data_IF_769671745470
#
_entry.id   IF_769671745470
#
_cell.length_a   1.000
_cell.length_b   1.000
_cell.length_c   1.000
_cell.angle_alpha   90.00
_cell.angle_beta   90.00
_cell.angle_gamma   90.00
#
_symmetry.space_group_name_H-M   'P 1'
#
loop_
_entity.id
_entity.type
_entity.pdbx_description
1 polymer ?
#
# COMPACT_ATOMS: atom_id res chain seq x y z
N UNK A 1 -24.57 33.30 17.08
CA UNK A 1 -25.88 33.00 15.75
C UNK A 1 -24.32 33.81 14.75
N UNK A 2 -23.83 33.04 14.26
CA UNK A 2 -23.06 33.35 12.95
C UNK A 2 -22.65 32.47 12.03
N UNK A 3 -23.34 31.69 11.25
CA UNK A 3 -22.62 30.70 10.20
C UNK A 3 -21.73 31.49 9.39
N UNK A 4 -20.94 31.61 8.84
CA UNK A 4 -20.29 32.04 8.18
C UNK A 4 -20.28 31.11 6.89
N UNK A 5 -20.79 30.51 6.07
CA UNK A 5 -20.87 30.08 4.62
C UNK A 5 -19.46 30.88 3.43
N UNK A 6 -18.59 30.43 3.55
CA UNK A 6 -18.03 31.14 2.24
C UNK A 6 -18.18 30.18 0.97
N UNK A 7 -19.33 31.42 0.12
CA UNK A 7 -19.81 30.70 -0.73
C UNK A 7 -19.05 31.24 -1.89
N UNK A 8 -18.64 29.46 -2.47
CA UNK A 8 -18.26 29.19 -3.93
C UNK A 8 -16.48 29.98 -4.01
N UNK A 9 -15.44 28.93 -3.07
CA UNK A 9 -14.67 28.67 -3.41
C UNK A 9 -14.21 27.73 -4.09
N UNK A 10 -14.05 27.30 -5.11
CA UNK A 10 -13.94 26.02 -6.08
C UNK A 10 -12.40 25.71 -6.05
N UNK A 11 -11.61 25.51 -5.40
CA UNK A 11 -10.22 24.84 -5.03
C UNK A 11 -9.69 23.81 -5.79
N UNK A 12 -9.41 23.91 -7.05
CA UNK A 12 -8.89 22.53 -7.90
C UNK A 12 -7.17 22.56 -7.30
N UNK A 13 -7.21 21.59 -6.73
CA UNK A 13 -5.68 20.86 -6.42
C UNK A 13 -5.25 20.02 -7.61
N UNK A 14 -4.18 20.36 -8.16
CA UNK A 14 -3.38 19.07 -9.04
C UNK A 14 -2.11 18.52 -7.93
N UNK A 15 -2.10 17.40 -8.08
CA UNK A 15 -0.57 16.42 -7.94
C UNK A 15 -0.15 16.25 -9.20
N UNK A 16 1.14 16.90 -9.13
CA UNK A 16 2.06 16.84 -10.42
C UNK A 16 3.07 14.97 -10.16
N UNK A 17 3.70 14.92 -10.88
CA UNK A 17 4.40 13.76 -10.88
C UNK A 17 5.30 13.49 -9.94
N UNK A 18 5.86 14.89 -9.64
CA UNK A 18 6.59 14.57 -8.33
C UNK A 18 6.22 15.12 -7.15
N UNK A 19 4.97 14.48 -6.92
CA UNK A 19 4.12 15.23 -5.61
C UNK A 19 3.37 16.04 -5.05
N UNK A 20 3.82 16.82 -6.06
CA UNK A 20 3.91 18.44 -5.42
C UNK A 20 2.51 19.15 -5.86
N UNK A 21 1.62 19.54 -4.29
CA UNK A 21 0.53 19.98 -4.74
C UNK A 21 0.56 21.79 -5.08
N UNK A 22 0.00 21.76 -6.18
CA UNK A 22 -0.24 23.20 -6.64
C UNK A 22 -1.77 23.86 -6.12
N UNK A 23 -2.00 25.11 -5.48
CA UNK A 23 -3.25 25.86 -5.69
C UNK A 23 -3.59 26.45 -6.44
N UNK A 24 -4.90 26.15 -7.41
CA UNK A 24 -4.95 26.94 -8.60
C UNK A 24 -5.80 27.91 -8.49
N UNK A 25 -5.88 28.96 -7.85
CA UNK A 25 -7.00 30.03 -7.95
C UNK A 25 -6.28 31.28 -7.05
N UNK A 26 -7.07 32.24 -7.98
CA UNK A 26 -6.49 33.39 -7.46
C UNK A 26 -7.75 33.74 -6.11
N UNK A 27 -7.19 34.36 -4.95
CA UNK A 27 -7.90 34.57 -3.78
C UNK A 27 -8.46 35.93 -4.48
N UNK A 28 -10.38 35.92 -3.97
CA UNK A 28 -10.83 36.95 -4.20
C UNK A 28 -10.60 38.09 -3.54
N UNK A 29 -10.51 39.18 -4.18
CA UNK A 29 -9.83 40.45 -3.71
C UNK A 29 -10.27 41.18 -2.37
N UNK A 30 -11.38 40.94 -2.03
CA UNK A 30 -11.67 41.22 -0.67
C UNK A 30 -11.26 40.46 0.59
N UNK A 31 -10.47 39.22 0.67
CA UNK A 31 -9.68 38.44 1.57
C UNK A 31 -8.36 38.86 1.15
N UNK A 32 -7.93 40.13 0.48
CA UNK A 32 -6.45 40.56 -0.26
C UNK A 32 -5.45 41.33 1.17
N UNK A 33 -6.50 41.64 2.60
CA UNK A 33 -6.41 42.17 3.88
C UNK A 33 -6.34 41.34 4.83
N UNK A 34 -7.03 39.99 4.52
CA UNK A 34 -7.38 39.32 5.56
C UNK A 34 -5.87 38.27 6.10
N UNK A 35 -6.15 37.46 6.81
CA UNK A 35 -4.93 36.65 7.11
C UNK A 35 -5.70 35.45 7.06
N UNK A 36 -5.58 34.56 6.14
CA UNK A 36 -5.96 33.41 5.30
C UNK A 36 -5.14 32.15 6.14
N UNK A 37 -5.84 31.20 6.61
CA UNK A 37 -5.01 29.96 7.27
C UNK A 37 -5.79 28.59 6.15
N UNK A 38 -4.55 27.98 5.61
CA UNK A 38 -5.46 26.63 4.93
C UNK A 38 -4.95 25.58 4.96
N UNK A 39 -5.60 25.11 6.12
CA UNK A 39 -5.24 23.71 6.49
C UNK A 39 -5.04 22.30 5.60
N UNK A 40 -4.27 21.39 4.85
CA UNK A 40 -4.21 20.60 4.06
C UNK A 40 -3.68 19.27 4.59
N UNK A 41 -4.84 18.03 4.59
CA UNK A 41 -4.41 17.29 5.44
C UNK A 41 -4.63 16.15 4.27
N UNK A 42 -3.23 15.59 4.23
CA UNK A 42 -3.13 14.32 3.34
C UNK A 42 -2.63 13.06 3.87
N UNK A 43 -3.86 12.39 3.68
CA UNK A 43 -3.45 10.62 4.12
C UNK A 43 -3.46 9.75 2.63
N UNK A 44 -1.63 10.14 2.76
CA UNK A 44 -1.21 9.02 1.79
C UNK A 44 -1.16 6.88 2.58
N UNK A 45 -1.61 6.14 1.53
CA UNK A 45 -1.69 5.18 2.40
C UNK A 45 -0.21 4.64 1.79
N UNK A 46 0.16 3.71 2.09
CA UNK A 46 1.71 2.90 1.01
C UNK A 46 0.94 1.86 0.23
N UNK A 47 1.63 2.13 -1.07
CA UNK A 47 0.83 1.18 -2.36
C UNK A 47 1.39 -0.05 -1.56
N UNK A 48 0.73 -1.03 -1.28
CA UNK A 48 1.54 -2.41 -0.92
C UNK A 48 2.09 -2.38 -2.56
N UNK A 49 3.23 -2.91 -2.96
CA UNK A 49 4.06 -3.65 -4.24
C UNK A 49 3.79 -4.68 -4.03
N UNK A 50 3.58 -5.45 -5.49
CA UNK A 50 2.97 -6.63 -5.64
C UNK A 50 3.85 -7.75 -5.11
N UNK A 51 3.67 -8.80 -4.12
CA UNK A 51 4.84 -9.60 -3.50
C UNK A 51 5.97 -9.83 -4.61
N UNK A 52 7.08 -9.59 -4.49
CA UNK A 52 8.00 -10.11 -5.01
C UNK A 52 7.94 -11.57 -5.91
N UNK A 53 7.98 -12.08 -7.64
CA UNK A 53 7.97 -13.16 -7.77
C UNK A 53 8.94 -14.17 -7.00
N UNK A 54 8.49 -14.90 -6.53
CA UNK A 54 9.53 -16.03 -5.65
C UNK A 54 10.40 -17.11 -6.77
N UNK A 55 11.32 -16.80 -6.68
CA UNK A 55 12.19 -17.33 -7.76
C UNK A 55 12.54 -18.76 -7.20
N UNK A 56 12.01 -19.47 -8.76
CA UNK A 56 11.89 -21.18 -8.99
C UNK A 56 13.24 -21.48 -8.20
N UNK A 57 13.60 -22.64 -7.90
CA UNK A 57 14.90 -23.31 -7.82
C UNK A 57 15.72 -22.95 -7.11
N UNK A 58 15.42 -22.15 -5.77
CA UNK A 58 16.78 -21.53 -4.48
C UNK A 58 17.61 -23.01 -4.73
N UNK A 59 17.35 -24.13 -4.22
CA UNK A 59 17.99 -25.54 -3.84
C UNK A 59 18.61 -26.38 -5.21
N UNK A 60 18.81 -25.59 -6.71
CA UNK A 60 18.64 -26.37 -7.88
C UNK A 60 19.81 -27.15 -7.65
N UNK A 61 19.89 -28.30 -7.92
CA UNK A 61 21.63 -28.97 -8.16
C UNK A 61 22.21 -29.19 -6.90
N UNK A 62 21.90 -28.65 -5.36
CA UNK A 62 22.43 -28.75 -4.42
C UNK A 62 21.48 -29.96 -3.10
N UNK A 63 20.02 -29.54 -3.65
CA UNK A 63 19.29 -30.83 -2.68
C UNK A 63 19.32 -31.96 -4.10
N UNK A 64 19.36 -32.98 -3.67
CA UNK A 64 18.69 -34.89 -3.99
C UNK A 64 17.76 -35.32 -3.27
N UNK A 65 16.97 -35.83 -4.14
CA UNK A 65 15.95 -36.72 -2.95
C UNK A 65 16.74 -38.43 -3.31
N UNK A 66 16.59 -39.01 -2.43
CA UNK A 66 16.75 -40.43 -2.64
C UNK A 66 15.80 -41.30 -2.96
N UNK A 67 16.34 -42.32 -3.41
CA UNK A 67 15.22 -43.03 -4.23
C UNK A 67 14.08 -43.41 -3.34
N UNK A 68 14.61 -43.73 -2.00
CA UNK A 68 13.67 -44.25 -0.64
C UNK A 68 12.34 -43.36 -0.42
N UNK A 69 12.71 -42.17 -0.68
CA UNK A 69 11.64 -41.31 -0.19
C UNK A 69 10.46 -41.33 -1.17
N UNK A 70 10.38 -41.87 -2.50
CA UNK A 70 9.40 -42.52 -3.14
C UNK A 70 8.84 -43.95 -2.48
N UNK A 71 9.15 -44.85 -1.90
CA UNK A 71 8.80 -45.61 -1.23
C UNK A 71 7.83 -45.41 -0.11
N UNK A 72 6.80 -46.31 0.15
CA UNK A 72 5.91 -45.79 1.12
C UNK A 72 6.74 -45.71 2.64
N UNK A 73 5.51 -45.12 3.21
CA UNK A 73 5.77 -44.40 4.72
C UNK A 73 6.06 -45.36 5.81
N UNK A 74 7.62 -45.89 6.33
CA UNK A 74 7.70 -46.87 7.18
C UNK A 74 6.23 -47.10 8.47
N UNK A 75 5.64 -47.91 8.82
CA UNK A 75 4.56 -48.61 9.37
C UNK A 75 4.40 -47.49 10.91
N UNK A 76 5.82 -47.65 11.38
CA UNK A 76 5.64 -47.07 12.55
C UNK A 76 5.73 -45.21 12.69
N UNK A 77 5.57 -44.44 11.31
CA UNK A 77 5.38 -43.27 10.87
C UNK A 77 4.28 -43.29 10.93
N UNK A 78 3.74 -44.25 10.10
CA UNK A 78 2.07 -44.06 9.35
C UNK A 78 0.98 -44.39 10.80
N UNK A 79 1.66 -45.01 11.88
CA UNK A 79 0.86 -45.52 12.74
C UNK A 79 0.85 -44.19 13.52
N UNK A 80 2.50 -43.24 13.67
CA UNK A 80 1.80 -42.37 14.40
C UNK A 80 1.16 -41.23 14.00
N UNK A 81 1.05 -40.90 12.44
CA UNK A 81 0.10 -40.00 12.16
C UNK A 81 -1.39 -40.80 11.95
N UNK A 82 -2.08 -41.61 12.02
CA UNK A 82 -2.77 -42.43 12.04
C UNK A 82 -3.39 -42.53 13.53
N UNK A 83 -2.83 -42.15 14.13
CA UNK A 83 -3.47 -42.13 16.26
C UNK A 83 -3.32 -43.33 16.43
N UNK A 84 -2.34 -44.75 15.66
CA UNK A 84 -2.54 -45.85 16.22
C UNK A 84 -1.60 -46.86 17.10
#
# INVERSE_FOLDING_TARGET
MGKFAIPDIQLTLHVDKNGILKLQHQLPEYMAEQDVEVVITVHAKPIEHAPKARPLGLLKGQFQVPATFFEPLPSEILDAFEGK
#
